data_IF_069078159043
#
_entry.id   IF_069078159043
#
_cell.length_a   1.000
_cell.length_b   1.000
_cell.length_c   1.000
_cell.angle_alpha   90.00
_cell.angle_beta   90.00
_cell.angle_gamma   90.00
#
_symmetry.space_group_name_H-M   'P 1'
#
loop_
_entity.id
_entity.type
_entity.pdbx_description
1 polymer ?
#
# COMPACT_ATOMS: atom_id res chain seq x y z
N UNK A 1 21.55 -1.53 10.60
CA UNK A 1 19.89 -0.95 11.28
C UNK A 1 19.12 -1.96 11.11
N UNK A 2 18.38 -1.86 12.29
CA UNK A 2 17.50 -2.87 12.42
C UNK A 2 15.91 -2.74 11.97
N UNK A 3 15.26 -3.70 11.14
CA UNK A 3 14.11 -3.29 10.97
C UNK A 3 12.93 -3.46 11.83
N UNK A 4 12.98 -3.68 12.41
CA UNK A 4 11.99 -3.55 13.86
C UNK A 4 11.60 -2.44 14.17
N UNK A 5 12.72 -1.37 14.36
CA UNK A 5 12.85 -0.03 13.86
C UNK A 5 12.46 0.88 13.20
N UNK A 6 11.99 0.04 12.47
CA UNK A 6 11.89 0.90 10.77
C UNK A 6 10.51 1.12 10.72
N UNK A 7 10.49 2.51 9.85
CA UNK A 7 8.72 2.78 9.80
C UNK A 7 7.92 1.63 8.97
N UNK A 8 7.09 1.56 9.16
CA UNK A 8 5.76 0.70 8.57
C UNK A 8 5.95 0.57 7.42
N UNK A 9 6.18 1.65 6.41
CA UNK A 9 5.99 1.64 5.35
C UNK A 9 7.57 0.83 4.49
N UNK A 10 8.50 0.91 5.19
CA UNK A 10 10.07 0.85 5.38
C UNK A 10 9.27 -1.19 5.29
N UNK A 11 9.16 -1.14 6.20
CA UNK A 11 8.90 -3.17 6.58
C UNK A 11 8.25 -3.46 4.98
N UNK A 12 6.71 -2.89 4.78
CA UNK A 12 6.23 -3.03 4.32
C UNK A 12 6.63 -3.34 2.50
N UNK A 13 7.72 -2.52 2.55
CA UNK A 13 8.39 -2.56 0.96
C UNK A 13 9.50 -3.46 0.53
N UNK A 14 10.01 -3.53 2.09
CA UNK A 14 11.23 -5.10 1.82
C UNK A 14 10.26 -6.40 2.06
N UNK A 15 9.28 -6.61 2.73
CA UNK A 15 8.71 -7.92 2.42
C UNK A 15 8.56 -8.03 0.51
N UNK A 16 7.73 -6.78 0.03
CA UNK A 16 7.27 -6.72 -1.49
C UNK A 16 8.59 -6.74 -1.92
N UNK A 17 9.63 -6.48 -1.93
CA UNK A 17 10.76 -6.56 -2.46
C UNK A 17 10.92 -7.90 -2.72
N UNK A 18 11.31 -8.68 -1.07
CA UNK A 18 11.79 -9.96 -1.15
C UNK A 18 10.63 -10.77 -1.77
N UNK A 19 8.92 -10.52 -1.82
CA UNK A 19 8.55 -11.73 -2.46
C UNK A 19 8.55 -11.49 -3.84
N UNK A 20 8.57 -10.06 -4.75
CA UNK A 20 8.99 -9.91 -5.50
C UNK A 20 9.96 -10.79 -6.39
N UNK A 21 10.86 -10.85 -5.53
CA UNK A 21 12.11 -11.55 -6.26
C UNK A 21 12.48 -12.80 -5.94
N UNK A 22 11.02 -13.48 -5.01
CA UNK A 22 11.06 -14.60 -4.86
C UNK A 22 10.30 -15.13 -6.23
N UNK A 23 9.32 -14.78 -6.96
CA UNK A 23 8.30 -14.50 -8.11
C UNK A 23 9.31 -14.38 -9.37
N UNK A 24 10.34 -13.74 -8.99
CA UNK A 24 11.20 -13.43 -10.51
C UNK A 24 10.59 -12.48 -11.67
N UNK A 25 9.63 -11.59 -10.83
CA UNK A 25 8.74 -10.99 -11.78
C UNK A 25 9.91 -9.41 -12.33
N UNK A 26 9.79 -9.72 -13.83
CA UNK A 26 10.95 -8.93 -14.12
C UNK A 26 10.37 -7.12 -13.87
N UNK A 27 11.90 -6.54 -13.45
CA UNK A 27 11.33 -5.34 -12.95
C UNK A 27 10.35 -4.18 -13.64
N UNK A 28 10.13 -4.46 -14.61
CA UNK A 28 9.40 -3.15 -15.65
C UNK A 28 7.93 -3.83 -15.50
N UNK A 29 7.67 -4.72 -15.20
CA UNK A 29 6.23 -5.62 -14.85
C UNK A 29 5.73 -5.19 -13.47
N UNK A 30 6.53 -4.89 -12.56
CA UNK A 30 6.83 -5.08 -11.17
C UNK A 30 6.23 -3.14 -11.35
N UNK A 31 6.82 -2.32 -11.90
CA UNK A 31 6.89 -1.00 -11.80
C UNK A 31 5.53 -0.25 -12.04
N UNK A 32 4.68 -1.53 -13.04
CA UNK A 32 3.99 -1.17 -13.82
C UNK A 32 2.37 -1.58 -12.75
N UNK A 33 2.85 -2.40 -12.28
CA UNK A 33 1.94 -3.04 -11.32
C UNK A 33 1.80 -2.38 -9.79
N UNK A 34 2.91 -1.67 -9.47
CA UNK A 34 3.32 -1.08 -8.03
C UNK A 34 2.44 -0.02 -8.61
N UNK A 35 2.49 1.20 -9.74
CA UNK A 35 1.63 2.34 -10.25
C UNK A 35 0.00 1.40 -9.94
N UNK A 36 -0.40 0.58 -10.62
CA UNK A 36 -1.45 0.45 -9.93
C UNK A 36 -2.37 0.52 -8.65
N UNK A 37 -1.32 -0.29 -8.04
CA UNK A 37 -1.45 -0.32 -6.70
C UNK A 37 -1.40 1.22 -6.14
N UNK A 38 -0.78 1.80 -6.20
CA UNK A 38 -0.93 3.22 -5.71
C UNK A 38 -1.99 3.70 -6.00
N UNK A 39 -1.91 3.48 -7.55
CA UNK A 39 -3.66 4.49 -7.72
C UNK A 39 -4.86 3.86 -6.73
N UNK A 40 -4.82 2.51 -6.56
CA UNK A 40 -5.72 2.25 -5.86
C UNK A 40 -5.86 2.36 -4.54
N UNK A 41 -4.70 2.59 -3.71
CA UNK A 41 -4.32 2.92 -2.49
C UNK A 41 -4.76 4.31 -2.17
N UNK A 42 -4.13 5.54 -3.28
CA UNK A 42 -4.68 6.56 -3.29
C UNK A 42 -6.10 7.06 -3.13
N UNK A 43 -7.10 5.89 -4.22
CA UNK A 43 -8.84 5.84 -4.07
C UNK A 43 -8.98 5.79 -2.63
N UNK A 44 -8.72 4.83 -2.13
CA UNK A 44 -8.69 4.18 -0.84
C UNK A 44 -8.67 5.45 0.07
N UNK A 45 -7.60 6.08 0.09
CA UNK A 45 -6.82 7.32 1.69
C UNK A 45 -7.63 8.09 0.94
N UNK A 46 -8.70 8.42 -0.23
CA UNK A 46 -9.70 9.30 -0.44
C UNK A 46 -10.91 9.13 0.18
N UNK A 47 -11.29 7.63 -0.23
CA UNK A 47 -12.48 7.63 0.85
C UNK A 47 -12.29 7.90 2.62
N UNK A 48 -11.40 7.20 2.64
CA UNK A 48 -11.11 7.06 4.50
C UNK A 48 -10.86 8.53 4.64
N UNK A 49 -10.26 9.32 4.24
CA UNK A 49 -10.76 10.51 4.73
C UNK A 49 -11.89 11.63 4.35
N UNK A 50 -12.52 11.32 3.11
CA UNK A 50 -14.17 11.84 3.02
C UNK A 50 -15.03 10.80 4.28
N UNK A 51 -14.45 9.99 4.41
CA UNK A 51 -15.79 9.14 5.49
C UNK A 51 -15.26 9.83 6.81
N UNK A 52 -13.76 10.03 7.13
CA UNK A 52 -13.70 11.02 8.46
C UNK A 52 -14.04 11.98 8.24
N UNK A 53 -14.15 12.80 7.11
CA UNK A 53 -15.22 14.42 7.35
C UNK A 53 -16.41 13.91 7.96
N UNK A 54 -16.76 12.72 7.29
CA UNK A 54 -18.73 12.70 7.74
C UNK A 54 -18.60 12.11 9.22
N UNK A 55 -18.18 12.69 9.97
CA UNK A 55 -18.01 12.17 10.84
C UNK A 55 -19.40 10.98 11.45
N UNK A 56 -20.67 11.60 10.75
CA UNK A 56 -21.44 10.10 11.06
C UNK A 56 -21.47 9.26 10.10
N UNK A 57 -20.59 8.89 9.68
CA UNK A 57 -20.68 7.71 8.95
C UNK A 57 -20.77 6.43 9.71
N UNK A 58 -21.54 6.05 9.47
CA UNK A 58 -21.14 4.45 10.46
C UNK A 58 -20.58 3.61 9.10
N UNK A 59 -19.60 3.70 8.81
CA UNK A 59 -19.07 2.79 8.08
C UNK A 59 -18.87 1.93 7.46
N UNK A 60 -18.91 1.36 7.48
CA UNK A 60 -19.03 0.68 6.71
C UNK A 60 -18.56 0.22 6.51
N UNK A 61 -18.03 -0.53 6.55
CA UNK A 61 -17.15 -0.56 5.75
C UNK A 61 -17.18 -0.72 4.83
N UNK A 62 -17.09 -0.94 4.47
CA UNK A 62 -16.99 -1.43 3.58
C UNK A 62 -15.70 -1.17 3.37
#
# INVERSE_FOLDING_TARGET
MSLENAPDEVKLAVDLIMLLEQHAIPPQTVLRALDIVKRDYESKQKSAEAASQETNHPSDAG
#
